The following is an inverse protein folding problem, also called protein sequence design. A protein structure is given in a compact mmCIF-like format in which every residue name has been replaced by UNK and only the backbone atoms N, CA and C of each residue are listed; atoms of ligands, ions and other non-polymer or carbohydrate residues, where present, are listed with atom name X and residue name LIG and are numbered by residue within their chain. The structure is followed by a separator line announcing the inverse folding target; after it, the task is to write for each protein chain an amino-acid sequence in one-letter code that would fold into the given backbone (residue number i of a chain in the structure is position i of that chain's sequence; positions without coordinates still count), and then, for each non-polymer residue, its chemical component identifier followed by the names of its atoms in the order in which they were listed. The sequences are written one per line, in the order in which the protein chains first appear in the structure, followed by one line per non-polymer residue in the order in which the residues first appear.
data_IF_425098970626
#
_entry.id   IF_425098970626
#
_cell.length_a   1.000
_cell.length_b   1.000
_cell.length_c   1.000
_cell.angle_alpha   90.00
_cell.angle_beta   90.00
_cell.angle_gamma   90.00
#
_symmetry.space_group_name_H-M   'P 1'
#
loop_
_entity.id
_entity.type
_entity.pdbx_description
1 polymer ?
#
# COMPACT_ATOMS: atom_id res chain seq x y z
N UNK A 1 -11.40 6.38 13.82
CA UNK A 1 -10.55 5.82 12.43
C UNK A 1 -11.11 4.20 12.12
N UNK A 2 -11.25 3.85 12.86
CA UNK A 2 -11.32 2.18 12.66
C UNK A 2 -12.83 1.83 12.44
N UNK A 3 -13.57 2.51 12.95
CA UNK A 3 -14.98 2.67 12.57
C UNK A 3 -15.32 3.62 10.80
N UNK A 4 -14.61 3.93 10.92
CA UNK A 4 -15.11 5.00 9.76
C UNK A 4 -14.70 4.42 8.60
N UNK A 5 -13.20 3.68 8.57
CA UNK A 5 -12.70 2.28 7.74
C UNK A 5 -13.79 1.47 7.02
N UNK A 6 -14.40 0.39 8.37
CA UNK A 6 -15.67 -0.11 8.39
C UNK A 6 -16.49 0.52 7.64
N UNK A 7 -16.79 1.52 8.04
CA UNK A 7 -18.44 2.53 7.48
C UNK A 7 -17.97 2.12 5.72
N UNK A 8 -16.84 3.06 5.85
CA UNK A 8 -16.38 3.63 4.14
C UNK A 8 -16.12 2.36 3.13
N UNK A 9 -15.33 0.96 3.07
CA UNK A 9 -15.78 0.10 3.28
C UNK A 9 -16.96 -0.72 2.61
N UNK A 10 -17.56 -0.39 3.61
CA UNK A 10 -19.01 -1.46 3.59
C UNK A 10 -19.43 -0.24 2.09
N UNK A 11 -19.66 0.52 2.35
CA UNK A 11 -19.96 2.23 1.56
C UNK A 11 -19.32 1.90 0.19
N UNK A 12 -18.76 0.55 -0.01
CA UNK A 12 -17.85 0.73 -1.03
C UNK A 12 -16.79 2.02 -1.75
N UNK A 13 -16.45 2.84 -0.85
CA UNK A 13 -15.55 3.72 -0.78
C UNK A 13 -14.13 3.49 -0.48
N UNK A 14 -14.31 2.87 -1.52
CA UNK A 14 -12.55 2.16 -1.32
C UNK A 14 -11.26 3.09 -1.81
N UNK A 15 -11.23 4.26 -2.23
CA UNK A 15 -10.67 5.44 -2.74
C UNK A 15 -10.62 6.32 -1.31
N UNK A 16 -11.29 6.45 -0.58
CA UNK A 16 -11.44 7.27 0.77
C UNK A 16 -10.46 5.93 1.63
N UNK A 17 -11.30 5.11 1.92
CA UNK A 17 -10.71 3.99 2.39
C UNK A 17 -8.69 4.23 2.64
N UNK A 18 -8.38 4.02 1.20
CA UNK A 18 -7.09 4.36 1.30
C UNK A 18 -6.45 5.28 1.81
N UNK A 19 -7.21 6.77 2.19
CA UNK A 19 -6.49 7.83 3.10
C UNK A 19 -6.25 7.18 4.48
N UNK A 20 -7.14 6.78 4.82
CA UNK A 20 -7.71 6.37 6.37
C UNK A 20 -6.65 5.65 6.37
N UNK A 21 -6.24 4.00 5.43
CA UNK A 21 -5.65 3.05 6.16
C UNK A 21 -4.21 3.82 6.15
N UNK A 22 -3.41 4.77 5.32
CA UNK A 22 -1.96 5.62 5.07
C UNK A 22 -2.21 6.60 6.26
N UNK A 23 -3.59 6.73 6.56
CA UNK A 23 -3.37 8.00 7.74
C UNK A 23 -2.92 7.55 9.33
N UNK A 24 -3.78 5.95 9.40
CA UNK A 24 -3.46 5.17 10.48
C UNK A 24 -1.86 4.06 10.65
N UNK A 25 -1.58 4.43 9.12
CA UNK A 25 -0.42 3.99 8.71
C UNK A 25 0.87 4.93 9.72
N UNK A 26 0.71 5.94 9.13
CA UNK A 26 1.95 7.22 9.35
C UNK A 26 1.27 7.48 10.92
N UNK A 27 0.47 7.42 11.90
CA UNK A 27 -0.10 7.69 12.94
C UNK A 27 0.90 6.45 14.01
N UNK A 28 1.96 5.66 13.40
CA UNK A 28 2.69 4.67 13.33
C UNK A 28 4.25 5.44 14.17
N UNK A 29 4.45 6.23 12.85
CA UNK A 29 5.69 7.14 13.04
C UNK A 29 5.12 8.24 14.24
N UNK A 30 4.25 8.74 14.44
CA UNK A 30 3.83 9.74 15.38
C UNK A 30 3.37 8.97 16.69
N UNK A 31 4.03 8.51 17.07
CA UNK A 31 4.25 7.07 18.47
C UNK A 31 2.35 7.06 18.63
N UNK A 32 1.33 7.33 18.24
CA UNK A 32 -0.03 7.58 18.40
C UNK A 32 -0.32 5.76 18.07
N UNK A 33 0.03 4.68 17.25
CA UNK A 33 -0.88 3.72 17.36
C UNK A 33 0.83 2.70 17.16
N UNK A 34 0.55 1.69 18.16
CA UNK A 34 1.47 0.62 18.23
C UNK A 34 1.73 0.02 16.78
N UNK A 35 3.15 -0.42 16.49
CA UNK A 35 3.69 -0.66 14.91
C UNK A 35 3.20 -2.35 14.80
N UNK A 36 3.32 -3.12 15.98
CA UNK A 36 2.17 -4.22 15.88
C UNK A 36 0.54 -4.51 15.59
N UNK A 37 -0.22 -3.73 16.12
CA UNK A 37 -1.40 -3.72 15.57
C UNK A 37 -1.42 -3.27 14.29
N UNK A 38 -0.65 -2.65 13.51
CA UNK A 38 -0.43 -2.00 12.53
C UNK A 38 -0.05 -3.49 11.51
N UNK A 39 0.97 -3.93 11.53
CA UNK A 39 1.49 -5.11 10.90
C UNK A 39 0.33 -6.13 10.78
N UNK A 40 -0.28 -6.30 12.04
CA UNK A 40 -1.44 -7.47 12.42
C UNK A 40 -2.26 -7.24 11.49
N UNK A 41 -2.82 -5.90 11.31
CA UNK A 41 -4.28 -5.09 10.80
C UNK A 41 -3.40 -5.84 8.70
N UNK A 42 -2.13 -5.48 8.52
CA UNK A 42 -1.98 -5.46 7.17
C UNK A 42 -1.90 -7.33 6.95
N UNK A 43 -1.70 -7.79 7.84
CA UNK A 43 -1.96 -9.54 7.84
C UNK A 43 -2.91 -9.83 7.18
N UNK A 44 -3.86 -9.50 7.81
CA UNK A 44 -5.12 -9.77 7.90
C UNK A 44 -5.80 -9.15 6.76
N UNK A 45 -5.05 -7.90 5.76
CA UNK A 45 -5.42 -7.73 4.56
C UNK A 45 -5.20 -8.18 3.48
N UNK A 46 -3.68 -9.02 3.60
CA UNK A 46 -3.04 -9.63 2.85
C UNK A 46 -3.20 -11.45 2.68
N UNK A 47 -4.42 -11.74 4.18
CA UNK A 47 -5.28 -12.79 4.21
C UNK A 47 -6.51 -12.84 3.31
N UNK A 48 -6.95 -11.84 2.58
CA UNK A 48 -7.69 -11.39 1.41
C UNK A 48 -7.71 -12.15 0.36
N UNK A 49 -6.38 -12.19 0.11
CA UNK A 49 -5.89 -12.85 -1.02
C UNK A 49 -5.35 -14.54 -1.08
N UNK A 50 -5.69 -15.26 -0.05
CA UNK A 50 -6.24 -16.59 0.24
C UNK A 50 -7.81 -16.49 0.05
N UNK A 51 -8.64 -16.03 -0.01
CA UNK A 51 -10.22 -16.21 0.12
C UNK A 51 -10.48 -16.92 -1.64
N UNK A 52 -11.33 -17.71 -1.32
CA UNK A 52 -12.00 -18.50 -2.45
C UNK A 52 -13.23 -17.73 -3.16
N UNK A 53 -12.75 -18.18 -4.25
CA UNK A 53 -14.26 -17.60 -4.61
C UNK A 53 -14.86 -15.79 -4.74
N UNK A 54 -13.62 -15.19 -4.49
CA UNK A 54 -13.95 -13.75 -4.81
C UNK A 54 -13.46 -12.79 -6.19
N UNK A 55 -13.70 -11.95 -6.65
CA UNK A 55 -12.92 -11.24 -7.70
C UNK A 55 -11.38 -11.05 -7.37
N UNK A 56 -10.61 -10.93 -8.45
CA UNK A 56 -9.24 -10.41 -8.43
C UNK A 56 -9.31 -8.82 -7.84
N UNK A 57 -10.37 -8.29 -8.09
CA UNK A 57 -10.05 -6.63 -7.96
C UNK A 57 -10.20 -6.74 -6.68
N UNK A 58 -10.98 -6.92 -5.76
CA UNK A 58 -11.06 -7.14 -4.36
C UNK A 58 -9.78 -7.62 -3.80
N UNK A 59 -9.35 -8.78 -3.77
CA UNK A 59 -7.65 -8.79 -3.50
C UNK A 59 -6.74 -7.76 -3.70
N UNK A 60 -6.92 -7.65 -5.11
CA UNK A 60 -5.91 -6.59 -5.91
C UNK A 60 -6.19 -4.63 -4.93
N UNK A 61 -7.34 -4.32 -4.41
CA UNK A 61 -7.54 -3.30 -3.33
C UNK A 61 -6.77 -3.54 -2.49
N UNK A 62 -6.67 -4.87 -1.67
CA UNK A 62 -5.76 -4.78 -0.41
C UNK A 62 -4.47 -4.90 -0.36
N UNK A 63 -3.86 -5.79 -0.97
CA UNK A 63 -2.76 -5.50 -2.02
C UNK A 63 -2.13 -4.00 -2.03
N UNK A 64 -3.01 -3.16 -2.68
CA UNK A 64 -2.75 -2.37 -3.27
C UNK A 64 -2.51 -1.07 -1.52
N UNK A 65 -3.57 -1.22 -1.04
CA UNK A 65 -3.59 -0.61 0.24
C UNK A 65 -2.65 -0.81 1.44
N UNK A 66 -1.93 -1.96 1.66
CA UNK A 66 -0.84 -2.38 1.91
C UNK A 66 0.56 -1.36 1.30
N UNK A 67 0.81 -2.22 0.23
CA UNK A 67 1.86 -1.56 -0.68
C UNK A 67 2.03 -0.08 -0.56
N UNK A 68 1.01 0.13 -1.00
CA UNK A 68 0.73 1.89 -1.17
C UNK A 68 1.05 2.68 0.43
N UNK A 69 0.94 2.31 1.51
CA UNK A 69 0.98 2.54 2.67
C UNK A 69 2.63 2.53 3.17
N UNK A 70 3.45 1.69 2.49
CA UNK A 70 4.85 0.90 2.81
C UNK A 70 5.72 3.02 2.68
N UNK A 71 5.47 3.59 1.55
CA UNK A 71 6.26 4.70 1.79
C UNK A 71 6.36 5.87 2.80
N UNK A 72 5.40 5.72 3.09
CA UNK A 72 5.00 6.16 4.76
C UNK A 72 5.62 5.35 6.03
N UNK A 73 5.18 3.96 6.22
CA UNK A 73 5.31 3.70 7.39
C UNK A 73 6.41 2.06 7.64
N UNK A 74 6.67 1.82 6.23
CA UNK A 74 7.30 0.91 5.85
C UNK A 74 8.79 0.24 6.72
N UNK A 75 9.79 1.53 6.69
CA UNK A 75 10.69 1.75 7.83
C UNK A 75 10.32 1.24 9.07
N UNK A 76 9.37 2.30 9.76
CA UNK A 76 9.40 1.51 11.16
C UNK A 76 8.86 0.42 11.22
N UNK A 77 8.09 -0.54 10.49
CA UNK A 77 7.38 -1.71 10.90
C UNK A 77 8.16 -2.60 10.69
N UNK A 78 9.69 -2.64 9.58
CA UNK A 78 10.60 -3.28 9.25
C UNK A 78 11.28 -3.52 10.45
N UNK A 79 11.77 -2.13 11.21
CA UNK A 79 12.68 -2.10 12.07
C UNK A 79 12.00 -3.05 13.47
N UNK A 80 10.71 -2.96 13.67
CA UNK A 80 10.06 -3.20 14.92
C UNK A 80 10.28 -4.81 14.38
N UNK A 81 9.22 -5.07 13.58
CA UNK A 81 8.67 -6.50 12.91
C UNK A 81 9.50 -7.27 11.81
N UNK A 82 10.31 -7.26 11.20
CA UNK A 82 11.21 -7.49 10.48
C UNK A 82 10.63 -8.97 9.91
N UNK A 83 10.53 -10.13 10.71
CA UNK A 83 9.87 -11.23 10.23
C UNK A 83 8.82 -11.49 9.85
N UNK A 84 8.00 -10.70 10.78
CA UNK A 84 6.36 -10.53 9.81
C UNK A 84 6.10 -9.88 8.82
N UNK A 85 7.37 -8.79 8.42
CA UNK A 85 7.25 -7.63 7.30
C UNK A 85 7.64 -8.54 6.24
N UNK A 86 8.68 -9.53 6.40
CA UNK A 86 9.12 -10.09 5.30
C UNK A 86 8.31 -11.51 4.55
N UNK A 87 7.75 -11.86 5.88
CA UNK A 87 6.39 -13.29 5.50
C UNK A 87 5.16 -12.50 4.65
N UNK A 88 4.92 -11.27 4.92
CA UNK A 88 3.96 -9.88 4.59
C UNK A 88 4.07 -10.38 3.09
N UNK A 89 5.64 -9.69 2.93
CA UNK A 89 6.07 -9.07 1.28
C UNK A 89 6.04 -10.90 0.74
N UNK A 90 7.13 -11.69 1.37
CA UNK A 90 6.25 -12.82 0.54
C UNK A 90 5.23 -13.41 0.00
N UNK A 91 4.17 -13.07 0.84
CA UNK A 91 2.46 -13.70 0.21
C UNK A 91 2.22 -12.95 -0.37
N UNK A 92 2.63 -11.21 -0.64
CA UNK A 92 2.13 -10.47 -1.67
C UNK A 92 2.95 -11.12 -2.95
N UNK A 93 4.19 -10.80 -2.77
CA UNK A 93 5.05 -11.74 -4.14
C UNK A 93 4.44 -12.57 -4.75
N UNK A 94 4.57 -13.83 -3.84
CA UNK A 94 3.21 -15.06 -4.78
C UNK A 94 1.73 -14.97 -4.79
N UNK A 95 1.34 -13.96 -4.53
CA UNK A 95 0.16 -13.42 -5.19
C UNK A 95 0.21 -12.84 -6.19
N UNK A 96 1.29 -11.74 -6.70
CA UNK A 96 1.20 -10.92 -7.45
C UNK A 96 2.04 -11.81 -9.06
N UNK A 97 2.21 -12.96 -8.80
CA UNK A 97 2.94 -13.85 -9.79
C UNK A 97 1.35 -14.50 -10.37
N UNK A 98 0.45 -14.96 -9.16
CA UNK A 98 -0.52 -15.61 -9.78
C UNK A 98 -1.54 -14.40 -10.44
N UNK A 99 -1.34 -13.70 -10.70
CA UNK A 99 -2.44 -12.43 -10.82
C UNK A 99 -2.67 -12.60 -12.60
N UNK A 100 -3.88 -12.58 -13.18
CA UNK A 100 -4.32 -11.70 -14.60
C UNK A 100 -4.31 -10.80 -14.90
N UNK A 101 -3.36 -10.93 -16.09
CA UNK A 101 -3.57 -9.77 -16.75
C UNK A 101 -3.80 -9.20 -18.17
N UNK A 102 -5.04 -9.68 -18.34
CA UNK A 102 -6.00 -9.58 -19.08
C UNK A 102 -6.33 -8.30 -19.68
N UNK A 103 -6.71 -7.37 -18.50
CA UNK A 103 -7.16 -6.06 -18.73
C UNK A 103 -6.00 -5.38 -19.27
N UNK A 104 -4.67 -5.32 -19.00
CA UNK A 104 -3.55 -4.54 -19.13
C UNK A 104 -3.86 -3.91 -21.06
N UNK A 105 -3.96 -4.72 -21.77
CA UNK A 105 -4.00 -4.31 -23.14
C UNK A 105 -4.98 -3.62 -23.24
N UNK A 106 -6.54 -3.48 -23.16
CA UNK A 106 -7.64 -2.58 -22.76
C UNK A 106 -7.21 -1.30 -22.70
N UNK A 107 -6.18 -0.89 -21.77
CA UNK A 107 -6.15 -0.10 -20.67
C UNK A 107 -4.89 0.67 -21.02
N UNK A 108 -4.07 -0.18 -21.88
CA UNK A 108 -2.56 1.11 -21.98
C UNK A 108 -2.99 2.18 -22.91
N UNK A 109 -2.09 3.18 -22.92
CA UNK A 109 -2.38 4.26 -23.65
C UNK A 109 -1.52 4.15 -25.11
N UNK A 110 -0.35 3.32 -24.72
CA UNK A 110 0.50 3.04 -25.79
C UNK A 110 0.92 1.16 -25.57
N UNK A 111 0.92 0.88 -26.73
CA UNK A 111 0.89 -0.73 -26.67
C UNK A 111 2.78 -0.74 -26.74
N UNK A 112 3.17 0.16 -26.92
CA UNK A 112 5.20 0.53 -27.12
C UNK A 112 5.81 0.20 -25.86
N UNK A 113 6.39 -0.92 -25.41
CA UNK A 113 6.97 -1.12 -24.37
C UNK A 113 8.74 -0.01 -24.53
N UNK A 114 8.43 1.34 -25.32
CA UNK A 114 9.39 2.37 -25.26
C UNK A 114 9.33 2.92 -25.94
N UNK A 115 9.41 4.32 -25.67
CA UNK A 115 10.80 4.52 -24.80
C UNK A 115 10.30 3.94 -22.77
N UNK A 116 8.53 3.96 -23.03
CA UNK A 116 8.47 3.94 -21.61
C UNK A 116 7.35 2.90 -21.47
N UNK A 117 7.27 1.47 -20.60
CA UNK A 117 6.30 0.70 -20.73
C UNK A 117 5.31 1.39 -20.11
N UNK A 118 3.94 0.83 -20.47
CA UNK A 118 2.61 1.35 -19.94
C UNK A 118 2.41 0.16 -18.64
N UNK A 119 2.96 0.26 -17.51
CA UNK A 119 3.01 -0.92 -16.09
C UNK A 119 1.60 -1.16 -15.69
N UNK A 120 1.02 -2.50 -15.57
CA UNK A 120 0.49 -2.54 -14.72
C UNK A 120 0.40 -2.16 -13.05
N UNK A 121 -0.24 -1.34 -12.30
CA UNK A 121 -0.46 -0.08 -11.19
C UNK A 121 0.03 -1.28 -10.35
N UNK A 122 -0.15 -2.28 -10.11
CA UNK A 122 0.27 -3.50 -8.83
C UNK A 122 1.61 -3.52 -9.03
N UNK A 123 2.33 -4.14 -10.24
CA UNK A 123 3.45 -4.74 -11.09
C UNK A 123 4.50 -3.25 -10.57
N UNK A 124 4.10 -2.09 -11.01
CA UNK A 124 4.73 -1.09 -10.65
C UNK A 124 4.94 -0.97 -9.39
N UNK A 125 4.20 -0.59 -8.87
CA UNK A 125 4.16 -0.54 -7.03
C UNK A 125 5.27 -1.66 -6.29
N UNK A 126 4.68 -2.42 -6.62
CA UNK A 126 5.84 -3.70 -6.14
C UNK A 126 7.04 -2.94 -6.38
N UNK A 127 7.62 -3.17 -7.63
CA UNK A 127 8.75 -3.14 -8.07
C UNK A 127 9.26 -1.56 -7.40
N UNK A 128 8.49 -0.35 -6.92
CA UNK A 128 9.18 0.86 -6.07
C UNK A 128 8.96 0.12 -4.82
N UNK A 129 8.34 -0.51 -4.04
CA UNK A 129 8.05 -1.08 -2.90
C UNK A 129 9.83 -1.91 -2.39
N UNK A 130 10.06 -2.80 -3.05
CA UNK A 130 11.06 -3.32 -3.88
C UNK A 130 12.12 -2.62 -3.74
N UNK A 131 12.39 -1.54 -4.36
CA UNK A 131 13.34 -0.52 -4.40
C UNK A 131 13.36 0.24 -2.91
N UNK A 132 12.13 0.81 -2.52
CA UNK A 132 12.53 1.03 -1.00
C UNK A 132 13.36 0.34 -0.31
N UNK A 133 12.49 -0.84 0.00
CA UNK A 133 12.98 -1.82 0.76
C UNK A 133 14.70 -2.41 0.36
N UNK A 134 15.71 -1.97 -0.42
CA UNK A 134 16.75 -2.54 -1.13
C UNK A 134 17.42 -0.99 -0.38
N UNK A 135 16.67 -0.05 -0.65
CA UNK A 135 17.23 1.17 -0.19
C UNK A 135 17.05 1.62 1.29
N UNK A 136 16.87 0.33 1.96
CA UNK A 136 16.85 0.43 3.60
C UNK A 136 15.48 1.44 4.12
N UNK A 137 14.59 1.17 2.93
CA UNK A 137 13.48 2.12 3.69
C UNK A 137 13.59 3.64 3.86
N UNK A 138 14.43 3.75 2.85
CA UNK A 138 14.59 5.36 2.84
C UNK A 138 14.36 6.08 1.82
N UNK A 139 13.60 7.01 1.63
CA UNK A 139 12.58 7.60 0.64
C UNK A 139 13.22 9.50 0.77
N UNK A 140 13.09 10.11 0.09
CA UNK A 140 13.73 11.86 -0.09
C UNK A 140 12.34 12.76 -0.68
N UNK A 141 11.14 12.28 -0.34
CA UNK A 141 10.74 12.93 -0.74
C UNK A 141 9.24 13.83 0.52
N UNK A 142 8.99 12.83 0.81
CA UNK A 142 7.68 12.80 2.39
C UNK A 142 8.23 13.69 3.56
N UNK A 143 7.21 14.80 3.31
CA UNK A 143 7.63 15.84 4.54
C UNK A 143 6.82 14.90 5.85
N UNK A 144 7.82 14.92 6.95
CA UNK A 144 7.63 14.57 7.94
C UNK A 144 7.62 15.30 9.44
N UNK A 145 6.63 16.01 8.87
CA UNK A 145 6.84 17.45 10.23
C UNK A 145 7.27 16.44 11.89
N UNK A 146 6.49 15.87 12.08
CA UNK A 146 6.52 14.91 13.35
C UNK A 146 8.40 14.81 13.92
N UNK A 147 8.85 14.73 12.95
CA UNK A 147 10.68 14.93 13.99
C UNK A 147 11.17 15.86 14.14
N UNK A 148 10.11 16.69 13.88
CA UNK A 148 11.02 17.98 14.77
C UNK A 148 10.03 17.85 16.43
N UNK A 149 9.36 16.91 17.08
CA UNK A 149 8.75 16.97 17.82
C UNK A 149 9.08 15.44 18.15
N UNK A 150 10.11 14.81 18.16
CA UNK A 150 10.65 13.42 18.72
C UNK A 150 11.03 13.39 19.89
N UNK A 151 11.32 14.43 21.05
CA UNK A 151 11.09 14.18 22.26
C UNK A 151 10.09 14.82 22.93
N UNK A 152 8.84 14.84 22.27
CA UNK A 152 7.45 15.11 22.97
C UNK A 152 6.76 13.99 22.33
N UNK A 153 6.38 13.02 20.90
CA UNK A 153 6.10 12.44 20.90
C UNK A 153 6.76 10.87 21.53
N UNK A 154 7.96 10.69 21.37
CA UNK A 154 8.61 9.75 22.48
C UNK A 154 8.04 9.46 23.74
N UNK A 155 7.28 10.60 24.20
CA UNK A 155 6.99 9.99 25.77
C UNK A 155 5.54 9.80 25.54
N UNK A 156 4.45 9.74 24.68
CA UNK A 156 3.36 9.29 24.09
C UNK A 156 3.18 8.25 24.23
N UNK A 157 1.75 7.21 25.08
CA UNK A 157 0.95 6.30 25.43
C UNK A 157 0.96 5.61 23.93
N UNK A 158 1.42 4.90 23.32
CA UNK A 158 1.04 4.36 21.72
C UNK A 158 -0.69 3.19 22.47
N UNK A 159 -1.24 3.16 21.48
CA UNK A 159 -2.58 2.73 21.33
C UNK A 159 -2.72 1.15 20.32
N UNK A 160 -2.92 0.33 20.85
CA UNK A 160 -2.78 -1.09 20.04
C UNK A 160 -4.19 -0.46 18.89
N UNK A 161 -4.37 -1.08 17.80
CA UNK A 161 -5.57 -0.91 17.45
C UNK A 161 -6.21 -2.32 17.47
N UNK A 162 -7.72 -2.04 17.55
CA UNK A 162 -8.90 -3.30 17.81
C UNK A 162 -8.29 -4.68 16.29
N UNK A 163 -8.71 -5.69 16.55
CA UNK A 163 -8.34 -6.58 15.38
C UNK A 163 -9.37 -6.60 14.31
N UNK A 164 -8.92 -6.41 13.36
CA UNK A 164 -9.48 -5.39 11.69
C UNK A 164 -9.81 -6.71 11.04
N UNK A 165 -10.94 -7.54 10.74
CA UNK A 165 -11.47 -7.96 10.01
C UNK A 165 -11.75 -7.16 8.79
N UNK A 166 -11.23 -8.04 7.55
CA UNK A 166 -11.79 -7.25 6.03
C UNK A 166 -13.44 -7.45 6.01
N UNK A 167 -14.17 -6.83 5.47
CA UNK A 167 -15.63 -7.25 5.22
C UNK A 167 -15.64 -7.94 4.49
N UNK A 168 -16.49 -8.84 4.77
CA UNK A 168 -16.57 -10.18 3.67
C UNK A 168 -17.08 -9.65 2.10
N UNK A 169 -16.40 -10.45 1.14
CA UNK A 169 -17.16 -9.93 -0.37
C UNK A 169 -18.78 -10.11 -0.20
N UNK A 170 -19.67 -9.64 -0.72
CA UNK A 170 -20.70 -9.56 -1.19
C UNK A 170 -21.09 -9.16 -2.93
N UNK A 171 -22.59 -9.58 -3.36
CA UNK A 171 -22.08 -9.58 -4.56
C UNK A 171 -22.69 -7.83 -5.00
N UNK A 172 -23.33 -7.05 -3.88
CA UNK A 172 -23.30 -5.09 -3.88
C UNK A 172 -21.96 -4.88 -3.84
N UNK A 173 -20.95 -5.75 -3.74
CA UNK A 173 -19.80 -4.98 -3.61
C UNK A 173 -18.74 -4.37 -5.15
N UNK A 174 -18.46 -2.91 -5.01
CA UNK A 174 -17.75 -2.59 -6.30
C UNK A 174 -16.38 -2.08 -6.17
N UNK A 175 -15.33 -2.90 -5.92
CA UNK A 175 -13.89 -2.66 -5.76
C UNK A 175 -13.67 -2.05 -7.16
N UNK A 176 -12.61 -0.79 -7.13
CA UNK A 176 -11.88 -0.47 -8.01
C UNK A 176 -11.26 -0.63 -9.24
N UNK A 177 -11.75 -0.53 -9.97
CA UNK A 177 -11.10 -1.34 -11.78
C UNK A 177 -9.20 -1.06 -11.60
N UNK A 178 -8.90 -2.48 -12.27
CA UNK A 178 -7.36 -1.88 -12.33
C UNK A 178 -7.01 -1.12 -13.33
N UNK A 179 -6.04 -0.60 -13.01
CA UNK A 179 -5.29 0.43 -13.82
C UNK A 179 -3.53 0.38 -14.69
N UNK A 180 -3.34 0.92 -15.79
CA UNK A 180 -2.30 1.09 -16.32
C UNK A 180 -1.26 2.45 -15.50
N UNK A 181 -0.20 2.61 -15.20
CA UNK A 181 0.10 3.73 -14.90
C UNK A 181 1.44 4.37 -16.04
N UNK A 182 0.43 5.59 -16.42
CA UNK A 182 1.03 6.61 -17.17
C UNK A 182 2.08 7.07 -17.28
N UNK A 183 3.01 6.93 -18.50
CA UNK A 183 4.18 7.25 -18.10
C UNK A 183 5.35 7.85 -19.45
N UNK A 184 5.50 9.30 -19.47
CA UNK A 184 6.02 9.46 -20.67
C UNK A 184 7.09 10.48 -20.61
N UNK A 185 7.87 10.45 -19.40
CA UNK A 185 8.98 11.28 -18.68
C UNK A 185 9.48 10.61 -17.95
N UNK A 186 10.92 10.98 -18.58
CA UNK A 186 12.07 10.68 -17.49
C UNK A 186 13.46 11.43 -17.23
N UNK A 187 14.72 10.99 -16.90
CA UNK A 187 15.09 12.21 -16.35
C UNK A 187 16.23 12.83 -17.76
N UNK A 188 16.12 12.14 -18.43
CA UNK A 188 16.74 12.85 -20.06
C UNK A 188 15.79 13.74 -20.23
N UNK A 189 14.45 14.06 -20.25
CA UNK A 189 13.60 15.12 -20.49
C UNK A 189 14.14 16.50 -20.08
N UNK A 190 14.55 16.63 -18.75
CA UNK A 190 14.88 17.88 -18.23
C UNK A 190 15.74 17.69 -18.35
N UNK A 191 17.49 17.75 -18.29
CA UNK A 191 18.46 17.41 -18.45
C UNK A 191 19.06 18.22 -17.03
N UNK A 192 18.66 19.72 -17.24
CA UNK A 192 19.16 20.64 -16.47
C UNK A 192 18.46 19.67 -14.57
N UNK A 193 19.42 20.50 -13.79
CA UNK A 193 19.01 19.90 -12.14
C UNK A 193 17.60 20.61 -12.04
N UNK A 194 17.34 19.80 -11.15
CA UNK A 194 15.75 20.46 -10.54
C UNK A 194 16.03 21.79 -9.66
N UNK A 195 15.66 22.75 -9.66
CA UNK A 195 15.90 24.15 -9.28
C UNK A 195 14.81 24.32 -7.86
#
# INVERSE_FOLDING_TARGET
MIRQLKETLKANLYSEALYLVRFLSDLVNCHVIAAPSMVAMFENFISVTQEEDIPQVRSDWYVYAVLSSLPWVGKELYEKKDVEMDRLLSQIDGYLKRRQKTHVPMLQVWSAEKPHPQEEYLDCLWAQVQKLKKDRWQERHILRPYIAFDSVLCEALQHNLPPFTPPAHCPDAHYPTPHTVFRMFDYTDAPEDPV
#
